data_IF_846744178833
#
_entry.id   IF_846744178833
#
_cell.length_a   1.000
_cell.length_b   1.000
_cell.length_c   1.000
_cell.angle_alpha   90.00
_cell.angle_beta   90.00
_cell.angle_gamma   90.00
#
_symmetry.space_group_name_H-M   'P 1'
#
loop_
_entity.id
_entity.type
_entity.pdbx_description
1 polymer ?
#
# COMPACT_ATOMS: atom_id res chain seq x y z
N UNK A 1 -2.91 61.21 9.18
CA UNK A 1 -3.78 60.37 9.94
C UNK A 1 -4.57 59.00 9.37
N UNK A 2 -3.76 58.53 7.91
CA UNK A 2 -4.30 57.43 7.76
C UNK A 2 -4.21 56.59 7.37
N UNK A 3 -2.60 56.07 8.29
CA UNK A 3 -2.24 54.97 8.23
C UNK A 3 -1.46 53.89 9.34
N UNK A 4 -2.46 54.13 10.32
CA UNK A 4 -2.50 53.34 11.39
C UNK A 4 -3.49 52.29 11.79
N UNK A 5 -4.36 52.19 11.09
CA UNK A 5 -5.93 51.46 11.23
C UNK A 5 -5.87 50.05 10.37
N UNK A 6 -4.58 49.96 9.21
CA UNK A 6 -5.10 48.35 8.86
C UNK A 6 -3.75 47.05 9.17
N UNK A 7 -3.04 47.79 9.79
CA UNK A 7 -2.25 46.54 10.86
C UNK A 7 -3.13 45.91 11.82
N UNK A 8 -4.12 46.49 12.66
CA UNK A 8 -4.60 46.16 13.49
C UNK A 8 -5.53 44.38 13.11
N UNK A 9 -6.15 44.73 12.19
CA UNK A 9 -6.99 43.95 11.03
C UNK A 9 -6.45 42.64 10.81
N UNK A 10 -5.00 42.64 10.45
CA UNK A 10 -4.44 41.22 10.14
C UNK A 10 -3.57 40.51 11.24
N UNK A 11 -3.26 41.30 12.30
CA UNK A 11 -3.12 40.38 13.85
C UNK A 11 -4.05 39.66 14.60
N UNK A 12 -5.42 40.14 14.40
CA UNK A 12 -6.78 39.76 14.85
C UNK A 12 -7.08 38.42 14.20
N UNK A 13 -6.68 38.31 12.64
CA UNK A 13 -7.18 37.09 11.86
C UNK A 13 -6.14 36.31 12.34
N UNK A 14 -4.94 36.44 12.56
CA UNK A 14 -3.66 35.49 12.77
C UNK A 14 -4.27 34.64 14.17
N UNK A 15 -4.73 35.51 14.98
CA UNK A 15 -4.80 34.93 16.39
C UNK A 15 -6.49 33.77 16.21
N UNK A 16 -6.97 33.84 15.24
CA UNK A 16 -8.50 32.90 15.54
C UNK A 16 -8.28 31.61 14.87
N UNK A 17 -7.11 31.87 14.30
CA UNK A 17 -6.81 29.99 13.17
C UNK A 17 -5.94 29.45 14.23
N UNK A 18 -5.42 29.68 15.38
CA UNK A 18 -4.67 29.13 16.16
C UNK A 18 -5.16 28.16 17.44
N UNK A 19 -6.29 28.34 17.16
CA UNK A 19 -6.90 28.27 18.80
C UNK A 19 -8.08 26.77 18.47
N UNK A 20 -8.22 26.39 17.27
CA UNK A 20 -8.74 25.08 17.07
C UNK A 20 -8.41 23.78 17.18
N UNK A 21 -6.87 23.35 17.18
CA UNK A 21 -6.50 22.14 17.09
C UNK A 21 -6.63 21.94 18.40
N UNK A 22 -6.50 22.64 19.79
CA UNK A 22 -6.03 21.85 20.67
C UNK A 22 -7.40 21.38 21.30
N UNK A 23 -8.50 21.59 21.20
CA UNK A 23 -9.90 21.14 21.83
C UNK A 23 -10.58 20.09 21.49
N UNK A 24 -10.06 19.22 20.80
CA UNK A 24 -10.65 18.03 20.42
C UNK A 24 -10.31 16.44 21.23
N UNK A 25 -8.79 17.05 22.11
CA UNK A 25 -8.31 15.51 22.68
C UNK A 25 -8.62 15.86 24.31
N UNK A 26 -9.20 16.72 24.28
CA UNK A 26 -9.47 17.44 26.03
C UNK A 26 -11.04 16.31 26.36
N UNK A 27 -11.74 15.75 25.60
CA UNK A 27 -12.99 15.36 25.98
C UNK A 27 -13.67 14.07 26.69
N UNK A 28 -12.44 13.11 26.74
CA UNK A 28 -12.34 12.27 27.05
C UNK A 28 -12.98 11.55 28.55
N UNK A 29 -12.34 12.62 29.65
CA UNK A 29 -11.99 12.71 30.56
C UNK A 29 -12.69 12.63 32.11
N UNK A 30 -14.32 13.55 31.49
CA UNK A 30 -14.84 13.19 33.05
C UNK A 30 -16.12 13.66 32.39
N UNK A 31 -16.81 12.41 32.13
CA UNK A 31 -18.47 11.86 32.69
C UNK A 31 -18.16 10.58 33.22
N UNK A 32 -17.71 10.09 33.80
CA UNK A 32 -17.98 8.92 35.12
C UNK A 32 -18.20 8.98 36.72
N UNK A 33 -19.25 10.02 36.77
CA UNK A 33 -19.51 9.95 38.22
C UNK A 33 -20.78 10.67 38.24
N UNK A 34 -22.07 10.42 37.78
CA UNK A 34 -23.65 10.91 38.12
C UNK A 34 -24.63 9.46 37.34
N UNK A 35 -24.67 8.29 37.42
CA UNK A 35 -25.85 7.66 37.46
C UNK A 35 -25.46 6.36 37.83
N UNK A 36 -25.80 5.88 38.91
CA UNK A 36 -25.26 4.66 39.97
C UNK A 36 -26.92 4.97 40.84
N UNK A 37 -27.75 4.85 39.96
CA UNK A 37 -28.51 3.99 41.05
C UNK A 37 -30.11 3.97 39.95
N UNK A 38 -30.57 2.83 39.00
CA UNK A 38 -31.16 2.55 38.65
C UNK A 38 -31.16 1.13 38.60
N UNK A 39 -32.15 0.31 39.01
CA UNK A 39 -32.22 -1.28 39.35
C UNK A 39 -32.18 -1.89 38.02
N UNK A 40 -30.93 -2.63 37.27
CA UNK A 40 -30.81 -3.60 36.53
C UNK A 40 -32.36 -4.67 36.68
N UNK A 41 -32.68 -4.84 35.49
CA UNK A 41 -33.68 -6.30 35.23
C UNK A 41 -32.57 -7.01 35.62
N UNK A 42 -33.14 -8.50 36.28
CA UNK A 42 -32.26 -9.89 36.55
C UNK A 42 -32.24 -10.70 35.69
N UNK A 43 -32.60 -10.46 34.59
CA UNK A 43 -32.73 -11.56 33.76
C UNK A 43 -31.90 -10.91 32.35
N UNK A 44 -30.43 -11.18 32.04
CA UNK A 44 -29.75 -11.10 31.35
C UNK A 44 -30.26 -12.27 30.37
N UNK A 45 -31.07 -11.87 28.70
CA UNK A 45 -31.26 -12.87 27.70
C UNK A 45 -30.06 -12.99 27.27
N UNK A 46 -29.98 -15.03 27.32
CA UNK A 46 -29.02 -15.76 26.55
C UNK A 46 -29.54 -15.36 25.04
N UNK A 47 -28.20 -15.29 24.69
CA UNK A 47 -28.15 -15.25 23.02
C UNK A 47 -28.55 -16.07 22.47
N UNK A 48 -29.11 -16.44 21.65
CA UNK A 48 -29.85 -17.38 21.06
C UNK A 48 -28.93 -17.93 19.78
N UNK A 49 -27.98 -19.37 19.82
CA UNK A 49 -26.98 -19.70 19.17
C UNK A 49 -27.64 -19.31 17.71
N UNK A 50 -26.98 -19.19 17.08
CA UNK A 50 -27.27 -18.47 15.36
C UNK A 50 -27.22 -20.12 15.17
N UNK A 51 -28.35 -20.44 14.20
CA UNK A 51 -27.64 -21.70 13.17
C UNK A 51 -26.57 -21.87 12.53
N UNK A 52 -25.30 -22.63 12.80
CA UNK A 52 -24.44 -23.01 12.09
C UNK A 52 -25.20 -23.53 10.41
N UNK A 53 -24.76 -22.20 9.73
CA UNK A 53 -24.81 -22.80 8.09
C UNK A 53 -23.55 -23.34 7.94
N UNK A 54 -23.18 -24.48 6.98
CA UNK A 54 -21.91 -25.20 7.23
C UNK A 54 -21.28 -23.89 5.95
N UNK A 55 -20.46 -23.29 6.08
CA UNK A 55 -19.81 -22.77 5.46
C UNK A 55 -19.13 -23.50 4.31
N UNK A 56 -19.00 -23.42 3.27
CA UNK A 56 -18.53 -23.89 1.71
C UNK A 56 -17.23 -23.37 1.80
N UNK A 57 -16.24 -24.40 2.97
CA UNK A 57 -15.06 -23.92 2.40
C UNK A 57 -14.74 -23.99 1.01
N UNK A 58 -14.46 -23.14 0.01
CA UNK A 58 -13.76 -22.89 -1.03
C UNK A 58 -12.35 -22.66 -0.39
N UNK A 59 -11.85 -23.54 0.01
CA UNK A 59 -10.60 -24.14 -0.02
C UNK A 59 -9.72 -24.16 -1.28
N UNK A 60 -9.43 -22.71 -2.13
CA UNK A 60 -8.30 -23.43 -3.33
C UNK A 60 -7.25 -23.50 -3.04
N UNK A 61 -6.86 -25.17 -3.52
CA UNK A 61 -5.67 -25.84 -2.76
C UNK A 61 -4.50 -25.00 -3.24
N UNK A 62 -4.00 -24.73 -2.15
CA UNK A 62 -2.16 -23.83 -2.28
C UNK A 62 -1.55 -24.98 -2.79
N UNK A 63 -1.32 -25.26 -4.23
CA UNK A 63 -0.22 -25.72 -4.88
C UNK A 63 0.57 -25.32 -3.97
N UNK A 64 1.02 -26.18 -2.87
CA UNK A 64 2.50 -26.20 -2.50
C UNK A 64 3.53 -26.62 -4.06
N UNK A 65 4.52 -25.84 -4.39
CA UNK A 65 5.39 -26.28 -5.74
C UNK A 65 6.02 -27.32 -5.10
N UNK A 66 5.83 -28.81 -4.98
CA UNK A 66 6.53 -29.94 -4.21
C UNK A 66 7.71 -29.95 -6.23
N UNK A 67 9.01 -30.40 -5.70
CA UNK A 67 9.80 -30.42 -6.88
C UNK A 67 9.55 -31.35 -7.48
N UNK A 68 9.31 -31.45 -8.53
CA UNK A 68 8.89 -32.50 -9.63
C UNK A 68 10.28 -33.70 -9.85
N UNK A 69 10.33 -34.93 -8.87
CA UNK A 69 11.22 -35.72 -9.21
C UNK A 69 12.33 -35.78 -10.73
N UNK A 70 13.79 -35.38 -11.05
CA UNK A 70 14.28 -35.19 -11.86
C UNK A 70 14.31 -36.29 -12.57
N UNK A 71 13.90 -36.73 -13.81
CA UNK A 71 14.34 -38.21 -14.75
C UNK A 71 15.72 -38.30 -14.55
N UNK A 72 15.89 -39.37 -14.68
CA UNK A 72 17.76 -39.69 -14.21
C UNK A 72 18.04 -40.02 -15.88
N UNK A 73 18.72 -38.73 -16.63
CA UNK A 73 19.68 -38.87 -17.61
C UNK A 73 20.93 -38.14 -17.13
N UNK A 74 22.30 -38.88 -17.79
CA UNK A 74 23.38 -38.02 -16.53
C UNK A 74 23.59 -36.83 -17.94
N UNK A 75 23.27 -35.86 -17.74
CA UNK A 75 24.10 -34.68 -19.03
C UNK A 75 25.17 -34.36 -18.42
N UNK A 76 26.46 -33.61 -19.40
CA UNK A 76 27.66 -33.44 -19.31
C UNK A 76 28.12 -32.31 -17.72
N UNK A 77 28.54 -33.11 -17.01
CA UNK A 77 29.41 -32.02 -16.11
C UNK A 77 29.85 -30.73 -16.65
N UNK A 78 29.10 -29.78 -16.30
CA UNK A 78 29.83 -28.27 -16.11
C UNK A 78 29.98 -27.87 -15.09
N UNK A 79 31.08 -27.85 -15.04
CA UNK A 79 31.84 -27.54 -13.50
C UNK A 79 32.50 -25.85 -13.46
N UNK A 80 30.90 -25.26 -13.24
CA UNK A 80 31.30 -24.00 -12.26
C UNK A 80 31.01 -24.13 -10.99
N UNK A 81 32.01 -23.65 -9.92
CA UNK A 81 32.09 -23.81 -9.00
C UNK A 81 31.27 -22.95 -8.19
N UNK A 82 29.91 -23.60 -8.20
CA UNK A 82 28.83 -23.00 -7.40
C UNK A 82 29.58 -23.17 -5.74
N UNK A 83 29.75 -21.97 -5.17
CA UNK A 83 29.77 -21.92 -3.62
C UNK A 83 28.30 -22.89 -2.60
N UNK A 84 28.94 -24.32 -3.28
CA UNK A 84 28.16 -25.38 -2.81
C UNK A 84 27.71 -24.50 -1.01
N UNK A 85 26.89 -24.25 -0.26
CA UNK A 85 26.53 -24.35 0.87
C UNK A 85 26.67 -25.32 1.34
N UNK A 86 28.06 -26.07 1.98
CA UNK A 86 27.87 -27.15 2.92
C UNK A 86 27.27 -27.39 3.91
N UNK A 87 26.25 -28.31 4.10
CA UNK A 87 25.76 -28.43 5.01
C UNK A 87 26.24 -28.93 5.95
N UNK A 88 25.96 -28.18 7.54
CA UNK A 88 27.27 -28.27 8.65
C UNK A 88 27.07 -29.57 8.64
N UNK A 89 28.26 -29.78 9.22
CA UNK A 89 28.66 -31.33 10.08
C UNK A 89 27.56 -31.05 11.10
N UNK A 90 27.31 -32.61 11.63
CA UNK A 90 26.24 -32.61 12.63
C UNK A 90 26.73 -32.66 14.11
N UNK A 91 26.41 -31.40 15.22
CA UNK A 91 27.14 -31.43 16.02
C UNK A 91 25.75 -32.08 17.32
N UNK A 92 26.62 -32.47 18.07
CA UNK A 92 25.47 -33.05 19.52
C UNK A 92 24.95 -31.84 20.34
N UNK A 93 23.70 -31.91 20.39
CA UNK A 93 23.01 -30.64 21.45
C UNK A 93 21.27 -30.70 21.28
N UNK A 94 21.01 -30.06 21.88
CA UNK A 94 19.36 -29.72 22.77
C UNK A 94 18.84 -28.98 22.07
N UNK A 95 18.04 -28.37 21.91
CA UNK A 95 16.89 -27.99 21.07
C UNK A 95 17.60 -26.15 21.47
N UNK A 96 17.56 -26.48 23.05
CA UNK A 96 17.87 -24.83 23.31
C UNK A 96 18.92 -24.26 22.94
N UNK A 97 20.48 -25.26 22.88
CA UNK A 97 21.92 -24.72 22.40
C UNK A 97 21.43 -24.40 20.70
N UNK A 98 20.65 -25.26 20.29
CA UNK A 98 20.36 -24.73 18.72
C UNK A 98 19.60 -23.48 18.63
N UNK A 99 18.42 -22.85 19.16
CA UNK A 99 17.84 -21.85 19.50
C UNK A 99 18.53 -20.88 19.85
N UNK A 100 19.48 -20.71 21.10
CA UNK A 100 20.32 -19.76 21.43
C UNK A 100 21.25 -19.79 20.41
N UNK A 101 22.04 -20.46 19.65
CA UNK A 101 22.74 -20.32 18.81
C UNK A 101 21.66 -19.18 17.54
N UNK A 102 21.13 -19.34 16.61
CA UNK A 102 20.22 -19.34 16.19
C UNK A 102 19.68 -17.65 16.55
N UNK A 103 19.54 -17.24 17.81
CA UNK A 103 19.34 -16.02 18.41
C UNK A 103 20.80 -15.32 18.57
N UNK A 104 21.54 -15.86 18.80
CA UNK A 104 23.18 -14.95 17.96
C UNK A 104 23.45 -15.03 16.94
N UNK A 105 22.51 -15.56 16.32
CA UNK A 105 22.28 -15.02 14.46
C UNK A 105 23.69 -16.54 13.94
N UNK A 106 24.06 -17.10 14.76
CA UNK A 106 24.96 -18.20 14.18
C UNK A 106 24.10 -19.45 13.15
N UNK A 107 23.64 -18.70 12.15
CA UNK A 107 22.33 -19.82 11.51
C UNK A 107 23.91 -21.42 11.31
N UNK A 108 24.87 -21.28 11.08
CA UNK A 108 25.52 -22.83 10.73
C UNK A 108 25.94 -23.48 11.98
N UNK A 109 25.72 -22.77 12.95
CA UNK A 109 25.98 -23.68 14.07
C UNK A 109 23.95 -24.28 14.38
N UNK A 110 23.69 -22.94 14.08
CA UNK A 110 21.54 -23.86 14.54
C UNK A 110 21.40 -24.55 13.42
N UNK A 111 21.56 -24.92 11.69
CA UNK A 111 21.64 -25.96 11.50
C UNK A 111 22.89 -26.83 11.79
N UNK A 112 23.88 -27.51 12.33
CA UNK A 112 24.75 -28.07 12.85
C UNK A 112 23.48 -29.05 14.41
N UNK A 113 23.30 -28.26 14.80
CA UNK A 113 22.75 -28.68 16.44
C UNK A 113 21.48 -29.02 15.56
N UNK A 114 20.49 -28.68 14.58
CA UNK A 114 19.57 -29.28 14.19
C UNK A 114 19.74 -30.60 13.70
N UNK A 115 20.73 -30.93 12.72
CA UNK A 115 21.76 -31.57 11.95
C UNK A 115 21.66 -33.34 13.18
N UNK A 116 22.45 -32.94 14.44
CA UNK A 116 22.42 -33.40 15.41
C UNK A 116 21.42 -34.25 15.82
N UNK A 117 19.98 -33.95 15.86
CA UNK A 117 18.95 -34.65 16.42
C UNK A 117 18.18 -35.68 15.77
N UNK A 118 18.11 -36.31 16.13
CA UNK A 118 16.90 -37.68 15.81
C UNK A 118 15.95 -37.14 14.85
N UNK A 119 16.28 -37.97 13.64
CA UNK A 119 15.04 -37.50 12.44
C UNK A 119 13.67 -37.43 12.72
N UNK A 120 12.79 -36.76 12.64
CA UNK A 120 11.31 -36.69 13.04
C UNK A 120 11.01 -36.70 14.73
N UNK A 121 11.93 -36.13 15.31
CA UNK A 121 11.51 -35.83 16.69
C UNK A 121 11.32 -34.58 16.76
N UNK A 122 10.25 -33.86 17.64
CA UNK A 122 9.86 -32.32 17.49
C UNK A 122 10.96 -31.37 17.82
N UNK A 123 11.55 -31.58 18.79
CA UNK A 123 13.01 -30.45 18.68
C UNK A 123 13.92 -30.22 17.75
N UNK A 124 13.97 -31.55 16.77
CA UNK A 124 14.25 -31.32 15.11
C UNK A 124 13.62 -30.04 14.51
N UNK A 125 12.39 -30.46 14.62
CA UNK A 125 11.18 -29.99 14.06
C UNK A 125 11.01 -28.25 14.56
N UNK A 126 10.74 -28.21 15.45
CA UNK A 126 10.60 -26.93 16.01
C UNK A 126 12.03 -26.31 15.57
N UNK A 127 13.65 -26.69 15.84
CA UNK A 127 14.04 -25.80 14.98
C UNK A 127 14.53 -25.59 14.04
N UNK A 128 13.94 -26.81 12.73
CA UNK A 128 14.04 -26.84 11.52
C UNK A 128 12.95 -25.50 10.91
N UNK A 129 11.43 -25.30 11.78
CA UNK A 129 10.91 -23.95 12.01
C UNK A 129 11.18 -23.11 11.97
N UNK A 130 12.01 -22.65 13.32
CA UNK A 130 12.65 -21.29 14.13
C UNK A 130 13.86 -20.98 12.51
N UNK A 131 14.61 -21.83 12.28
CA UNK A 131 15.66 -21.48 11.06
C UNK A 131 15.32 -20.75 10.30
N UNK A 132 14.01 -21.58 9.71
CA UNK A 132 13.35 -21.37 8.25
C UNK A 132 12.50 -20.11 8.50
N UNK A 133 11.57 -19.88 9.50
CA UNK A 133 10.89 -18.77 9.85
C UNK A 133 11.66 -17.79 10.13
N UNK A 134 12.78 -17.27 10.73
CA UNK A 134 13.63 -16.38 11.11
C UNK A 134 13.62 -15.18 10.86
N UNK A 135 13.77 -15.05 9.65
CA UNK A 135 14.71 -14.10 8.55
C UNK A 135 15.66 -13.55 8.86
N UNK A 136 16.51 -14.58 9.36
CA UNK A 136 17.78 -13.88 9.65
C UNK A 136 18.45 -14.19 8.17
N UNK A 137 19.34 -13.42 7.90
CA UNK A 137 20.42 -13.26 7.18
C UNK A 137 21.21 -15.07 6.93
N UNK A 138 21.39 -15.22 5.59
CA UNK A 138 22.41 -16.26 5.76
C UNK A 138 21.57 -17.39 5.81
N UNK A 139 20.41 -17.72 6.22
CA UNK A 139 19.71 -19.10 5.78
C UNK A 139 19.55 -19.24 4.60
N UNK A 140 20.11 -20.39 3.95
CA UNK A 140 19.81 -20.69 2.62
C UNK A 140 18.59 -21.36 2.12
N UNK A 141 18.07 -20.61 1.11
CA UNK A 141 16.98 -20.92 0.34
C UNK A 141 16.58 -22.41 0.18
N UNK A 142 17.60 -23.08 -0.08
CA UNK A 142 17.48 -24.33 0.50
C UNK A 142 17.05 -25.14 1.48
N UNK A 143 17.54 -24.63 2.61
CA UNK A 143 17.16 -25.04 3.73
C UNK A 143 15.80 -24.69 4.12
N UNK A 144 15.26 -23.48 3.78
CA UNK A 144 13.88 -23.09 3.75
C UNK A 144 12.89 -23.88 3.21
N UNK A 145 12.96 -24.13 1.93
CA UNK A 145 12.56 -24.99 0.66
C UNK A 145 12.67 -26.58 1.18
N UNK A 146 13.47 -26.88 2.04
CA UNK A 146 12.86 -28.29 2.57
C UNK A 146 12.52 -28.00 3.86
N UNK A 147 12.44 -27.22 4.88
CA UNK A 147 11.56 -27.22 6.05
C UNK A 147 9.87 -26.85 5.58
N UNK A 148 9.77 -25.91 4.48
CA UNK A 148 8.54 -26.06 3.81
C UNK A 148 8.09 -27.40 3.45
N UNK A 149 8.46 -28.53 2.77
CA UNK A 149 8.26 -30.04 3.01
C UNK A 149 8.00 -30.98 3.88
N UNK A 150 9.17 -30.33 5.04
CA UNK A 150 9.41 -31.39 5.84
C UNK A 150 8.47 -31.43 6.60
N UNK A 151 8.01 -29.75 6.95
CA UNK A 151 6.42 -29.40 8.31
C UNK A 151 5.22 -28.74 7.46
N UNK A 152 4.81 -29.59 6.49
CA UNK A 152 3.18 -29.19 6.08
C UNK A 152 2.37 -29.07 6.81
N UNK A 153 1.70 -27.62 7.35
CA UNK A 153 0.57 -27.35 7.92
C UNK A 153 1.22 -26.43 8.63
N UNK A 154 2.28 -26.77 9.24
CA UNK A 154 3.23 -25.72 10.28
C UNK A 154 2.79 -24.37 10.29
N UNK A 155 2.71 -23.43 11.06
CA UNK A 155 2.61 -21.64 11.10
C UNK A 155 3.69 -20.76 10.58
N UNK A 156 2.71 -19.66 9.51
CA UNK A 156 4.43 -18.78 9.40
C UNK A 156 4.48 -19.28 7.56
N UNK A 157 3.73 -20.64 6.99
CA UNK A 157 3.89 -20.48 5.59
C UNK A 157 4.28 -19.43 4.35
N UNK A 158 3.59 -18.10 4.74
CA UNK A 158 3.90 -17.11 4.28
C UNK A 158 5.44 -16.80 4.61
N UNK A 159 5.44 -16.98 5.69
CA UNK A 159 6.87 -15.70 6.07
C UNK A 159 8.16 -17.11 5.75
N UNK A 160 7.91 -18.20 5.74
CA UNK A 160 8.74 -18.99 4.70
C UNK A 160 9.25 -18.84 3.47
N UNK A 161 7.95 -18.38 2.85
CA UNK A 161 8.02 -18.15 1.18
C UNK A 161 8.54 -16.74 0.97
N UNK A 162 8.36 -15.87 1.77
CA UNK A 162 9.20 -14.34 1.79
C UNK A 162 10.61 -14.67 1.77
N UNK A 163 11.06 -15.65 3.55
CA UNK A 163 12.33 -15.90 3.59
C UNK A 163 13.02 -16.20 2.56
N UNK A 164 12.66 -17.69 1.26
CA UNK A 164 12.99 -18.01 0.48
C UNK A 164 13.01 -17.43 -0.57
N UNK A 165 12.19 -16.10 -0.78
CA UNK A 165 12.65 -15.05 -1.57
C UNK A 165 14.05 -14.15 -1.95
N UNK A 166 13.95 -13.99 -0.23
CA UNK A 166 15.32 -13.26 -0.31
C UNK A 166 16.94 -14.02 0.16
N UNK A 167 16.10 -15.02 0.42
CA UNK A 167 17.30 -15.62 0.34
C UNK A 167 17.93 -16.09 -1.57
N UNK A 168 17.64 -16.20 -2.14
CA UNK A 168 17.52 -16.64 -3.27
C UNK A 168 18.29 -15.43 -4.20
N UNK A 169 17.08 -13.98 -3.69
CA UNK A 169 17.82 -12.32 -3.72
C UNK A 169 19.60 -12.33 -3.82
N UNK A 170 20.07 -13.09 -2.41
CA UNK A 170 21.00 -12.62 -1.94
C UNK A 170 22.22 -13.73 -2.37
N UNK A 171 21.82 -14.83 -2.72
CA UNK A 171 22.79 -15.92 -3.05
C UNK A 171 22.73 -15.58 -4.52
N UNK A 172 22.23 -15.12 -5.34
CA UNK A 172 22.61 -14.66 -6.79
C UNK A 172 22.19 -15.86 -7.40
N UNK A 173 21.00 -16.88 -7.21
CA UNK A 173 20.60 -17.93 -7.87
C UNK A 173 21.03 -18.10 -9.41
N UNK A 174 20.78 -19.37 -9.40
CA UNK A 174 20.67 -19.24 -11.46
C UNK A 174 19.79 -18.96 -12.10
N UNK A 175 19.86 -18.50 -12.99
CA UNK A 175 18.33 -17.73 -13.43
C UNK A 175 17.01 -18.95 -13.47
N UNK A 176 17.68 -20.25 -14.29
CA UNK A 176 17.07 -21.78 -13.94
C UNK A 176 16.12 -22.01 -12.89
N UNK A 177 17.32 -21.85 -11.59
CA UNK A 177 16.55 -22.09 -10.28
C UNK A 177 15.91 -21.70 -9.91
N UNK A 178 15.85 -20.24 -10.11
CA UNK A 178 14.72 -19.15 -9.66
C UNK A 178 13.27 -19.18 -10.21
N UNK A 179 13.70 -19.46 -11.65
CA UNK A 179 12.42 -19.72 -12.22
C UNK A 179 11.55 -20.71 -11.90
N UNK A 180 12.32 -21.99 -11.77
CA UNK A 180 11.57 -23.55 -11.08
C UNK A 180 11.23 -23.20 -10.25
N UNK A 181 11.67 -22.17 -9.19
CA UNK A 181 11.32 -22.19 -7.77
C UNK A 181 10.02 -21.15 -7.68
N UNK A 182 9.70 -20.15 -8.61
CA UNK A 182 8.80 -18.91 -8.43
C UNK A 182 7.55 -20.27 -9.63
N UNK A 183 7.80 -20.81 -10.52
CA UNK A 183 7.19 -21.65 -11.54
C UNK A 183 6.01 -20.58 -11.87
N UNK A 184 4.87 -20.39 -11.26
CA UNK A 184 3.68 -19.47 -11.82
C UNK A 184 3.17 -18.72 -10.66
N UNK A 185 4.10 -18.49 -9.49
CA UNK A 185 3.54 -17.72 -8.35
C UNK A 185 4.08 -16.52 -9.01
N UNK A 186 3.27 -15.78 -8.33
CA UNK A 186 3.72 -13.99 -7.71
C UNK A 186 4.87 -13.97 -6.76
N UNK A 187 5.75 -13.26 -7.00
CA UNK A 187 6.62 -13.06 -6.05
C UNK A 187 6.15 -11.86 -4.74
N UNK A 188 6.40 -12.00 -3.36
CA UNK A 188 5.79 -11.35 -2.61
C UNK A 188 6.80 -10.44 -1.95
N UNK A 189 7.86 -10.21 -2.35
CA UNK A 189 8.82 -9.40 -1.49
C UNK A 189 9.94 -8.65 -2.94
N UNK A 190 10.02 -7.66 -2.88
CA UNK A 190 10.84 -6.86 -3.56
C UNK A 190 11.91 -7.56 -4.18
N UNK A 191 12.94 -8.12 -3.14
CA UNK A 191 14.09 -8.95 -3.43
C UNK A 191 13.44 -10.08 -4.58
N UNK A 192 12.50 -10.93 -3.96
CA UNK A 192 11.73 -11.77 -4.98
C UNK A 192 11.49 -11.55 -6.31
N UNK A 193 10.96 -10.31 -6.42
CA UNK A 193 10.56 -9.83 -7.49
C UNK A 193 11.75 -9.54 -8.81
N UNK A 194 12.53 -8.75 -7.78
CA UNK A 194 14.04 -8.36 -8.76
C UNK A 194 14.74 -9.53 -8.79
N UNK A 195 14.73 -10.76 -8.41
CA UNK A 195 15.01 -11.70 -8.72
C UNK A 195 14.99 -13.03 -9.66
N UNK A 196 13.60 -12.77 -9.93
CA UNK A 196 12.96 -13.43 -10.87
C UNK A 196 12.63 -12.59 -12.41
N UNK A 197 12.90 -10.93 -12.49
CA UNK A 197 13.13 -10.46 -13.00
C UNK A 197 14.51 -10.69 -13.74
N UNK A 198 15.52 -10.43 -13.10
CA UNK A 198 16.76 -10.64 -13.63
C UNK A 198 16.96 -12.25 -14.00
N UNK A 199 16.43 -13.08 -13.65
CA UNK A 199 16.51 -14.62 -14.08
C UNK A 199 15.57 -14.77 -15.30
N UNK A 200 14.68 -14.06 -15.78
CA UNK A 200 13.89 -13.70 -16.96
C UNK A 200 15.03 -13.22 -18.20
N UNK A 201 15.23 -11.94 -18.22
CA UNK A 201 16.34 -11.12 -18.19
C UNK A 201 17.40 -12.36 -18.67
N UNK A 202 18.42 -12.54 -17.85
CA UNK A 202 19.47 -13.57 -17.94
C UNK A 202 18.83 -15.04 -18.99
N UNK A 203 17.50 -15.45 -19.10
CA UNK A 203 16.78 -16.34 -19.66
C UNK A 203 16.76 -15.55 -21.19
N UNK A 204 17.17 -14.69 -21.48
CA UNK A 204 16.75 -14.02 -22.96
C UNK A 204 15.28 -13.41 -22.95
N UNK A 205 14.39 -13.45 -21.48
CA UNK A 205 12.81 -13.09 -21.93
C UNK A 205 12.36 -11.95 -21.32
N UNK A 206 13.21 -10.94 -21.92
CA UNK A 206 12.45 -9.28 -22.04
C UNK A 206 11.32 -9.14 -21.83
N UNK A 207 10.42 -9.93 -22.55
CA UNK A 207 9.13 -9.71 -22.73
C UNK A 207 8.29 -10.04 -21.11
N UNK A 208 8.44 -11.17 -20.55
CA UNK A 208 8.05 -11.60 -19.52
C UNK A 208 8.31 -10.86 -18.08
N UNK A 209 9.91 -10.27 -18.23
CA UNK A 209 10.52 -9.51 -17.37
C UNK A 209 9.66 -8.29 -17.21
N UNK A 210 9.24 -7.45 -17.98
CA UNK A 210 8.55 -5.92 -18.54
C UNK A 210 7.30 -6.39 -18.05
N UNK A 211 6.55 -7.80 -18.70
CA UNK A 211 5.10 -8.22 -17.92
C UNK A 211 5.05 -8.31 -16.03
N UNK A 212 6.27 -8.50 -15.97
CA UNK A 212 6.06 -8.70 -14.15
C UNK A 212 6.47 -7.62 -13.47
N UNK A 213 7.40 -6.66 -13.89
CA UNK A 213 7.69 -5.45 -13.26
C UNK A 213 7.14 -4.14 -13.31
N UNK A 214 6.48 -4.26 -14.87
CA UNK A 214 5.41 -2.59 -14.97
C UNK A 214 4.79 -2.61 -14.09
N UNK A 215 3.64 -3.38 -14.10
CA UNK A 215 2.68 -3.42 -13.36
C UNK A 215 3.15 -2.72 -11.18
N UNK A 216 3.85 -3.98 -11.37
CA UNK A 216 4.42 -3.79 -10.02
C UNK A 216 5.13 -2.51 -9.84
N UNK A 217 6.25 -2.18 -10.77
CA UNK A 217 7.27 -0.65 -11.01
C UNK A 217 6.04 0.19 -10.40
N UNK A 218 4.94 0.94 -11.59
CA UNK A 218 4.03 1.70 -11.32
C UNK A 218 3.16 2.10 -9.90
N UNK A 219 2.92 0.57 -9.22
CA UNK A 219 2.65 1.17 -7.80
C UNK A 219 3.29 0.54 -6.45
N UNK A 220 4.35 -0.05 -6.40
CA UNK A 220 4.96 -0.59 -5.25
C UNK A 220 5.62 0.52 -4.52
N UNK A 221 5.70 0.35 -3.00
CA UNK A 221 6.41 1.67 -2.42
C UNK A 221 7.46 0.95 -2.19
N UNK A 222 8.73 1.33 -3.02
CA UNK A 222 10.00 1.01 -2.70
C UNK A 222 10.85 2.12 -1.65
N UNK A 223 11.88 1.85 -1.14
CA UNK A 223 12.73 2.39 -1.01
C UNK A 223 13.68 3.33 -1.68
N UNK A 224 14.63 4.09 -1.66
CA UNK A 224 14.87 4.62 -2.88
C UNK A 224 16.36 4.23 -3.20
N UNK A 225 17.19 2.65 -2.25
CA UNK A 225 18.19 2.20 -2.61
C UNK A 225 17.43 1.23 -4.22
N UNK A 226 16.48 0.72 -3.54
CA UNK A 226 15.49 -0.35 -4.42
C UNK A 226 15.14 0.45 -6.03
N UNK A 227 14.86 1.61 -5.66
CA UNK A 227 14.22 2.75 -6.64
C UNK A 227 15.54 2.34 -7.79
N UNK A 228 16.57 2.79 -7.26
CA UNK A 228 17.89 3.25 -8.10
C UNK A 228 18.52 2.14 -8.83
N UNK A 229 18.52 0.90 -7.94
CA UNK A 229 19.04 -0.64 -8.29
C UNK A 229 17.69 -0.64 -9.30
N UNK A 230 16.73 -0.55 -9.09
CA UNK A 230 15.60 -0.93 -9.77
C UNK A 230 15.65 -0.10 -11.75
N UNK A 231 16.37 1.11 -11.41
CA UNK A 231 16.22 1.98 -12.70
C UNK A 231 17.87 1.52 -13.21
N UNK A 232 18.34 0.95 -12.88
CA UNK A 232 19.93 0.98 -13.19
C UNK A 232 19.80 -0.66 -14.14
N UNK A 233 18.99 -1.67 -13.29
CA UNK A 233 19.37 -2.87 -13.60
C UNK A 233 17.77 -3.29 -14.60
N UNK A 234 17.37 -2.59 -14.73
CA UNK A 234 16.06 -2.98 -15.83
C UNK A 234 15.85 -1.68 -16.49
N UNK A 235 16.88 -1.01 -17.04
CA UNK A 235 17.13 0.47 -18.00
C UNK A 235 16.44 -0.09 -19.49
N UNK A 236 16.81 -1.34 -19.69
CA UNK A 236 16.03 -1.70 -21.05
C UNK A 236 14.80 -2.66 -21.10
N UNK A 237 14.55 -3.28 -20.09
CA UNK A 237 13.22 -3.67 -19.62
C UNK A 237 11.80 -2.48 -19.31
N UNK A 238 12.04 -1.74 -18.57
CA UNK A 238 11.09 -0.72 -18.75
C UNK A 238 10.88 0.16 -19.37
N UNK A 239 9.83 0.62 -19.38
CA UNK A 239 9.95 1.97 -20.63
C UNK A 239 9.60 3.18 -20.17
N UNK A 240 9.87 4.35 -20.81
CA UNK A 240 9.42 5.61 -20.79
C UNK A 240 8.15 5.36 -20.11
N UNK A 241 6.95 5.13 -20.50
CA UNK A 241 5.94 4.68 -20.03
C UNK A 241 5.76 4.60 -18.82
N UNK A 242 6.63 3.09 -18.40
CA UNK A 242 6.13 2.62 -17.14
C UNK A 242 7.00 3.99 -16.00
N UNK A 243 7.81 4.55 -16.07
CA UNK A 243 8.69 5.48 -15.76
C UNK A 243 7.52 7.12 -15.29
N UNK A 244 6.86 7.09 -16.56
CA UNK A 244 5.79 8.12 -16.57
C UNK A 244 4.68 7.68 -15.35
N UNK A 245 4.48 6.59 -15.72
CA UNK A 245 3.49 5.90 -14.16
C UNK A 245 3.90 6.11 -13.02
N UNK A 246 5.16 5.77 -13.10
CA UNK A 246 5.57 5.43 -11.94
C UNK A 246 5.50 7.20 -11.25
N UNK A 247 6.20 8.31 -11.93
CA UNK A 247 6.65 9.52 -11.40
C UNK A 247 5.28 10.19 -10.69
N UNK A 248 4.34 10.00 -12.27
CA UNK A 248 2.69 10.76 -11.45
C UNK A 248 2.54 10.64 -10.68
N UNK A 249 2.31 8.94 -10.00
CA UNK A 249 2.31 8.70 -8.88
C UNK A 249 2.66 8.89 -7.88
N UNK A 250 4.33 9.41 -7.87
CA UNK A 250 5.09 9.53 -7.03
C UNK A 250 4.51 11.21 -6.88
N UNK A 251 4.39 12.13 -7.65
CA UNK A 251 3.94 13.49 -7.74
C UNK A 251 2.41 13.77 -7.28
N UNK A 252 1.57 13.30 -7.37
CA UNK A 252 0.21 12.81 -6.52
C UNK A 252 0.46 13.10 -4.76
N UNK A 253 1.50 12.14 -4.80
CA UNK A 253 1.92 11.74 -3.17
C UNK A 253 2.58 12.74 -2.51
N UNK A 254 3.17 13.76 -3.16
CA UNK A 254 4.45 14.31 -2.85
C UNK A 254 5.69 13.71 -2.62
N UNK A 255 5.70 12.51 -3.38
CA UNK A 255 7.53 11.33 -2.97
C UNK A 255 7.71 12.52 -3.77
N UNK A 256 8.63 13.24 -3.61
CA UNK A 256 9.68 14.10 -4.38
C UNK A 256 10.92 13.68 -4.79
N UNK A 257 11.63 12.84 -3.78
CA UNK A 257 12.36 12.04 -3.94
C UNK A 257 12.59 11.44 -5.33
N UNK A 258 11.34 10.18 -4.98
CA UNK A 258 11.16 9.15 -6.21
C UNK A 258 11.09 9.66 -7.28
N UNK A 259 10.10 11.12 -7.91
CA UNK A 259 9.89 11.91 -8.70
C UNK A 259 11.27 12.63 -9.41
N UNK A 260 12.43 12.86 -8.39
CA UNK A 260 13.45 13.28 -9.08
C UNK A 260 14.13 12.68 -9.69
N UNK A 261 14.28 11.21 -8.71
CA UNK A 261 15.30 10.15 -9.83
C UNK A 261 14.44 9.88 -10.94
N UNK A 262 13.15 9.55 -11.49
CA UNK A 262 12.52 9.81 -12.33
C UNK A 262 12.27 10.57 -13.85
N UNK A 263 12.25 11.90 -13.22
CA UNK A 263 11.98 12.95 -14.12
C UNK A 263 12.46 12.66 -15.10
N UNK A 264 14.03 12.44 -15.36
CA UNK A 264 14.83 12.01 -16.18
C UNK A 264 14.10 11.31 -17.37
N UNK A 265 14.20 9.62 -16.95
CA UNK A 265 13.80 8.71 -17.38
C UNK A 265 12.19 8.51 -17.81
N UNK A 266 11.61 9.51 -17.26
CA UNK A 266 10.40 9.94 -18.06
C UNK A 266 10.17 10.90 -18.90
N UNK A 267 11.07 11.68 -19.11
CA UNK A 267 11.37 12.55 -19.46
C UNK A 267 10.05 13.77 -19.32
N UNK A 268 10.28 14.20 -17.99
CA UNK A 268 9.15 14.77 -17.77
C UNK A 268 9.59 15.57 -16.61
N UNK A 269 10.99 16.54 -16.49
CA UNK A 269 11.68 17.26 -15.49
C UNK A 269 10.75 18.90 -15.42
N UNK A 270 10.13 19.79 -16.42
CA UNK A 270 9.50 20.85 -15.88
C UNK A 270 8.19 20.39 -15.20
N UNK A 271 7.21 19.14 -16.00
CA UNK A 271 6.50 18.77 -14.91
C UNK A 271 7.12 18.63 -13.04
N UNK A 272 8.37 17.82 -12.85
CA UNK A 272 8.52 17.72 -11.47
C UNK A 272 9.61 19.19 -11.04
N UNK A 273 9.98 19.70 -11.82
CA UNK A 273 10.00 21.01 -11.49
C UNK A 273 8.69 21.99 -10.31
N UNK A 274 7.85 22.17 -11.53
CA UNK A 274 6.23 22.48 -10.98
C UNK A 274 5.51 22.26 -10.15
N UNK A 275 5.68 20.68 -9.59
CA UNK A 275 5.23 19.85 -8.40
C UNK A 275 6.49 20.52 -7.40
N UNK A 276 7.61 20.39 -7.48
CA UNK A 276 8.44 20.75 -6.29
C UNK A 276 8.50 21.83 -5.89
N UNK A 277 8.48 23.07 -6.98
CA UNK A 277 8.15 24.40 -6.57
C UNK A 277 6.71 24.76 -5.77
N UNK A 278 5.74 23.85 -6.10
CA UNK A 278 4.07 23.91 -5.78
C UNK A 278 4.25 23.55 -4.19
N UNK A 279 5.20 22.35 -3.91
CA UNK A 279 5.48 21.43 -2.74
C UNK A 279 6.18 22.53 -1.75
N UNK A 280 7.04 23.03 -2.08
CA UNK A 280 8.22 24.01 -1.27
C UNK A 280 7.41 25.40 -1.10
N UNK A 281 6.61 25.99 -1.60
CA UNK A 281 5.55 26.74 -1.91
C UNK A 281 7.03 28.11 -2.24
N UNK A 282 7.19 28.03 -3.45
CA UNK A 282 8.15 28.89 -4.22
C UNK A 282 7.53 29.99 -4.23
N UNK A 283 8.08 31.30 -4.88
CA UNK A 283 7.35 32.03 -5.08
C UNK A 283 7.17 32.01 -6.60
N UNK A 284 7.86 31.32 -7.22
CA UNK A 284 8.14 30.92 -8.34
C UNK A 284 7.25 30.19 -9.22
N UNK A 285 6.13 29.11 -8.34
CA UNK A 285 4.96 28.32 -8.17
C UNK A 285 4.58 29.18 -9.89
N UNK A 286 3.90 29.68 -9.93
CA UNK A 286 3.23 30.45 -10.98
C UNK A 286 3.91 29.82 -12.69
N UNK A 287 5.01 30.37 -12.07
CA UNK A 287 5.89 30.33 -13.32
C UNK A 287 6.43 29.08 -13.85
N UNK A 288 6.85 28.12 -12.70
CA UNK A 288 7.11 26.99 -13.05
C UNK A 288 6.06 25.87 -13.78
N UNK A 289 4.52 26.08 -13.25
CA UNK A 289 3.28 25.68 -13.99
C UNK A 289 3.29 26.31 -15.19
N UNK A 290 3.58 27.30 -15.53
CA UNK A 290 3.48 27.73 -17.03
C UNK A 290 4.82 27.37 -18.20
N UNK A 291 5.54 27.05 -17.72
CA UNK A 291 7.04 26.43 -18.13
C UNK A 291 6.74 24.90 -18.43
N UNK A 292 5.65 24.23 -17.74
CA UNK A 292 5.47 22.91 -17.95
C UNK A 292 5.24 22.74 -19.43
N UNK A 293 6.39 21.78 -19.97
CA UNK A 293 5.82 21.26 -21.57
C UNK A 293 4.78 20.92 -22.10
N UNK A 294 4.13 21.97 -23.26
CA UNK A 294 2.63 21.12 -23.99
C UNK A 294 2.39 19.77 -24.08
N UNK A 295 3.48 18.91 -24.23
CA UNK A 295 3.05 17.29 -24.20
C UNK A 295 1.93 17.38 -22.77
N UNK A 296 2.44 17.85 -21.75
CA UNK A 296 1.62 17.42 -20.06
C UNK A 296 0.53 18.07 -20.28
N UNK A 297 -0.04 19.09 -21.10
CA UNK A 297 -1.73 20.00 -20.81
C UNK A 297 -2.56 19.19 -20.85
N UNK A 298 -2.49 18.21 -22.06
CA UNK A 298 -3.47 17.11 -22.25
C UNK A 298 -3.60 16.09 -21.04
N UNK A 299 -2.48 15.88 -20.48
CA UNK A 299 -2.54 14.64 -19.29
C UNK A 299 -3.56 15.46 -18.33
N UNK A 300 -4.48 15.00 -16.99
CA UNK A 300 -5.26 15.16 -16.21
C UNK A 300 -3.92 15.69 -15.26
N UNK A 301 -2.31 14.91 -14.96
CA UNK A 301 -1.87 15.59 -14.27
C UNK A 301 -1.42 16.80 -13.81
N UNK A 302 -1.64 17.31 -14.91
CA UNK A 302 -1.57 19.44 -15.32
C UNK A 302 -2.60 20.06 -14.25
N UNK A 303 -3.93 19.00 -14.98
CA UNK A 303 -5.16 19.64 -14.68
C UNK A 303 -4.79 19.46 -12.92
N UNK A 304 -4.05 18.59 -12.46
CA UNK A 304 -4.63 18.19 -10.87
C UNK A 304 -3.50 19.28 -10.11
N UNK A 305 -1.94 19.49 -10.55
CA UNK A 305 -1.24 20.33 -10.28
C UNK A 305 -1.86 21.98 -10.18
N UNK A 306 -2.65 22.64 -11.52
CA UNK A 306 -3.52 23.67 -11.40
C UNK A 306 -4.31 23.73 -10.36
N UNK A 307 -4.98 22.35 -10.20
CA UNK A 307 -6.20 22.85 -8.89
C UNK A 307 -5.52 22.90 -7.42
N UNK A 308 -4.49 21.91 -7.67
CA UNK A 308 -3.65 22.34 -6.00
C UNK A 308 -2.63 23.17 -5.52
N UNK A 309 -2.33 23.92 -6.69
CA UNK A 309 -1.79 25.76 -6.95
C UNK A 309 -2.84 26.51 -6.51
N UNK A 310 -4.52 26.54 -7.18
CA UNK A 310 -5.31 27.30 -7.38
C UNK A 310 -5.99 27.11 -5.92
N UNK A 311 -6.24 26.20 -5.37
CA UNK A 311 -6.44 26.04 -3.77
C UNK A 311 -5.37 26.20 -2.85
N UNK A 312 -4.39 26.14 -2.90
CA UNK A 312 -3.45 26.63 -1.96
C UNK A 312 -3.43 28.45 -2.19
N UNK A 313 -4.11 29.07 -3.22
CA UNK A 313 -3.60 30.17 -3.55
C UNK A 313 -5.50 30.99 -3.21
N UNK A 314 -6.02 30.39 -2.26
CA UNK A 314 -7.70 30.26 -2.26
C UNK A 314 -8.82 30.53 -3.24
N UNK A 315 -8.53 30.05 -4.25
CA UNK A 315 -8.72 30.26 -5.18
C UNK A 315 -10.05 29.21 -5.72
N UNK A 316 -10.85 29.11 -4.85
CA UNK A 316 -11.58 27.59 -4.88
C UNK A 316 -12.54 27.72 -5.78
N UNK A 317 -12.82 28.79 -6.31
CA UNK A 317 -14.18 28.92 -7.71
C UNK A 317 -13.27 28.12 -8.79
N UNK A 318 -12.19 28.69 -9.16
CA UNK A 318 -11.55 28.04 -10.44
C UNK A 318 -10.54 26.95 -10.08
N UNK A 319 -10.06 26.36 -8.68
CA UNK A 319 -9.88 24.94 -8.59
C UNK A 319 -11.48 23.87 -8.48
N UNK A 320 -12.62 24.43 -8.39
CA UNK A 320 -13.35 23.53 -8.55
C UNK A 320 -13.78 23.72 -10.22
N UNK A 321 -13.89 24.43 -10.93
CA UNK A 321 -13.97 24.35 -12.32
C UNK A 321 -13.40 23.36 -12.88
N UNK A 322 -11.70 23.65 -12.64
CA UNK A 322 -11.04 22.59 -13.04
C UNK A 322 -11.39 20.91 -12.77
N UNK A 323 -11.31 21.01 -11.42
CA UNK A 323 -12.06 19.68 -10.49
C UNK A 323 -12.99 19.12 -11.29
N UNK A 324 -14.21 19.66 -11.70
CA UNK A 324 -15.12 19.46 -12.50
C UNK A 324 -15.76 18.98 -13.53
N UNK A 325 -14.00 19.54 -14.08
CA UNK A 325 -13.80 18.67 -16.21
C UNK A 325 -13.07 17.46 -15.46
N UNK A 326 -12.19 17.57 -14.78
CA UNK A 326 -11.53 16.01 -14.59
C UNK A 326 -11.97 14.85 -14.98
N UNK A 327 -11.24 14.01 -15.49
CA UNK A 327 -11.98 12.62 -15.70
C UNK A 327 -12.63 11.70 -14.21
N UNK A 328 -13.43 11.34 -14.87
CA UNK A 328 -14.68 10.84 -13.50
C UNK A 328 -14.21 9.28 -13.57
N UNK A 329 -13.37 9.09 -14.74
CA UNK A 329 -13.00 7.04 -14.57
C UNK A 329 -11.71 6.67 -14.13
N UNK A 330 -11.47 5.90 -13.40
CA UNK A 330 -10.33 5.50 -12.59
C UNK A 330 -9.14 5.49 -13.35
N UNK A 331 -9.13 4.89 -14.48
CA UNK A 331 -8.24 4.37 -15.32
C UNK A 331 -7.85 5.15 -16.12
N UNK A 332 -7.95 6.80 -16.14
CA UNK A 332 -7.82 8.03 -16.63
C UNK A 332 -6.82 8.78 -15.97
N UNK A 333 -7.29 8.07 -14.18
CA UNK A 333 -6.20 9.28 -13.38
C UNK A 333 -4.90 8.72 -12.68
N UNK A 334 -4.46 7.43 -13.12
CA UNK A 334 -3.25 7.22 -12.49
C UNK A 334 -3.50 6.80 -10.98
N UNK A 335 -3.75 7.60 -10.35
CA UNK A 335 -3.68 7.52 -9.06
C UNK A 335 -4.96 8.16 -8.63
N UNK A 336 -6.71 7.19 -8.43
CA UNK A 336 -7.39 7.60 -8.13
C UNK A 336 -8.02 8.09 -6.80
N UNK A 337 -7.18 7.62 -5.85
CA UNK A 337 -7.57 8.06 -4.40
C UNK A 337 -6.90 9.29 -3.72
N UNK A 338 -5.76 9.73 -4.68
CA UNK A 338 -4.88 10.99 -4.29
C UNK A 338 -5.72 12.28 -5.40
N UNK A 339 -6.86 12.23 -6.12
CA UNK A 339 -7.70 12.69 -6.90
C UNK A 339 -9.39 12.80 -5.98
N UNK A 340 -9.20 11.84 -5.07
CA UNK A 340 -10.10 11.80 -3.50
C UNK A 340 -9.65 13.08 -2.82
N UNK A 341 -8.13 12.78 -2.44
CA UNK A 341 -8.19 13.39 -0.85
C UNK A 341 -8.25 15.05 -1.70
N UNK A 342 -8.00 15.83 -3.08
CA UNK A 342 -7.93 16.87 -3.45
C UNK A 342 -9.74 17.01 -3.53
N UNK A 343 -10.09 16.31 -3.86
CA UNK A 343 -11.74 16.67 -4.24
C UNK A 343 -12.55 17.00 -2.58
N UNK A 344 -11.96 15.69 -1.58
CA UNK A 344 -12.59 16.07 -0.33
C UNK A 344 -11.41 17.35 0.26
N UNK A 345 -10.91 17.93 0.26
CA UNK A 345 -10.27 18.82 0.86
C UNK A 345 -11.28 20.09 0.19
N UNK A 346 -11.47 20.65 -0.94
CA UNK A 346 -11.54 21.45 -1.42
C UNK A 346 -13.42 21.52 -1.85
N UNK A 347 -13.71 20.74 -1.48
CA UNK A 347 -15.24 20.44 -1.23
C UNK A 347 -15.79 20.80 0.47
N UNK A 348 -14.54 21.04 1.26
CA UNK A 348 -14.54 21.33 2.93
C UNK A 348 -14.93 23.05 2.44
N UNK A 349 -13.22 23.77 1.93
CA UNK A 349 -13.62 24.51 1.67
C UNK A 349 -14.58 25.45 1.07
N UNK A 350 -15.88 24.67 -0.05
CA UNK A 350 -16.88 25.00 -0.66
C UNK A 350 -17.67 25.19 0.28
N UNK A 351 -18.13 24.48 1.78
CA UNK A 351 -18.99 24.48 2.50
C UNK A 351 -18.41 25.51 3.72
N UNK A 352 -17.82 25.65 3.35
CA UNK A 352 -16.92 26.89 4.71
C UNK A 352 -17.59 28.70 3.89
N UNK A 353 -17.29 28.26 2.54
CA UNK A 353 -18.06 29.35 1.96
C UNK A 353 -18.92 29.44 1.39
N UNK A 354 -20.27 28.83 2.43
CA UNK A 354 -21.69 28.56 2.08
C UNK A 354 -21.97 28.26 0.54
N UNK A 355 -21.28 27.14 -0.33
CA UNK A 355 -21.39 26.22 -1.38
C UNK A 355 -21.56 25.37 -2.10
N UNK A 356 -22.95 24.42 -0.78
CA UNK A 356 -23.07 23.18 -0.77
C UNK A 356 -23.54 22.25 -1.53
N UNK A 357 -23.76 22.45 -2.48
CA UNK A 357 -24.43 22.54 -4.45
C UNK A 357 -23.03 21.83 -4.66
N UNK A 358 -21.82 22.78 -4.82
CA UNK A 358 -20.68 22.53 -5.86
C UNK A 358 -19.55 21.94 -5.01
N UNK A 359 -20.01 21.82 -3.70
CA UNK A 359 -19.26 20.54 -2.71
C UNK A 359 -19.87 19.20 -2.88
N UNK A 360 -20.83 19.48 -2.80
CA UNK A 360 -21.77 17.80 -3.16
C UNK A 360 -21.72 17.26 -4.82
N UNK A 361 -21.21 18.19 -5.53
CA UNK A 361 -20.80 17.55 -7.13
C UNK A 361 -19.48 17.67 -7.17
N UNK A 362 -18.31 18.26 -6.31
CA UNK A 362 -16.94 17.47 -6.49
C UNK A 362 -17.25 16.44 -5.50
N UNK A 363 -18.01 16.00 -4.32
CA UNK A 363 -17.49 14.34 -3.83
C UNK A 363 -18.38 13.41 -4.44
N UNK A 364 -19.53 13.73 -4.57
CA UNK A 364 -20.14 12.88 -5.89
C UNK A 364 -19.63 12.22 -6.91
N UNK A 365 -18.25 13.01 -7.74
CA UNK A 365 -18.03 12.72 -8.85
C UNK A 365 -16.41 12.40 -8.72
N UNK A 366 -16.32 11.65 -7.66
CA UNK A 366 -15.11 10.49 -7.25
C UNK A 366 -14.86 9.48 -8.38
N UNK A 367 -13.51 8.97 -8.19
CA UNK A 367 -13.26 7.68 -8.74
C UNK A 367 -12.45 7.04 -7.84
N UNK A 368 -12.71 7.12 -6.43
CA UNK A 368 -11.95 6.28 -5.35
C UNK A 368 -12.01 4.82 -5.41
N UNK A 369 -10.79 4.40 -5.82
CA UNK A 369 -10.54 2.81 -5.99
C UNK A 369 -10.49 2.02 -4.44
N UNK A 370 -9.94 1.77 -4.03
CA UNK A 370 -9.62 1.18 -2.42
C UNK A 370 -10.62 1.63 -1.84
N UNK A 371 -11.04 0.30 -0.91
CA UNK A 371 -12.29 0.17 -0.19
C UNK A 371 -12.52 1.30 0.56
N UNK A 372 -11.31 1.90 1.40
CA UNK A 372 -11.30 2.78 2.26
C UNK A 372 -11.48 4.01 2.09
N UNK A 373 -11.31 4.69 1.15
CA UNK A 373 -10.99 6.08 0.23
C UNK A 373 -12.12 6.04 -0.49
N UNK A 374 -12.73 4.49 -1.11
CA UNK A 374 -14.13 5.09 -1.73
C UNK A 374 -15.17 5.00 -0.71
N UNK A 375 -15.14 4.24 0.09
CA UNK A 375 -16.14 4.36 1.53
C UNK A 375 -16.39 5.38 1.86
N UNK A 376 -15.66 6.57 1.85
CA UNK A 376 -14.95 8.11 3.01
C UNK A 376 -15.66 8.39 1.78
N UNK A 377 -15.43 8.69 0.28
CA UNK A 377 -16.18 9.51 -0.68
C UNK A 377 -17.57 9.53 -0.76
N UNK A 378 -18.20 8.18 -0.76
CA UNK A 378 -19.62 7.88 -0.58
C UNK A 378 -20.38 8.85 0.85
N UNK A 379 -19.86 8.32 1.73
CA UNK A 379 -19.85 8.55 3.04
C UNK A 379 -20.35 10.45 3.04
N UNK A 380 -19.63 10.99 2.47
CA UNK A 380 -18.90 12.61 1.97
C UNK A 380 -20.29 12.92 1.70
N UNK A 381 -20.35 12.20 -0.02
CA UNK A 381 -21.72 12.37 -0.75
C UNK A 381 -22.87 12.75 -0.19
N UNK A 382 -23.22 11.44 0.76
CA UNK A 382 -24.25 10.97 1.33
C UNK A 382 -24.60 12.20 2.35
N UNK A 383 -23.50 12.25 3.07
CA UNK A 383 -23.66 13.66 4.26
C UNK A 383 -23.87 14.54 4.11
N UNK A 384 -23.35 15.30 2.93
CA UNK A 384 -23.62 16.40 2.35
C UNK A 384 -24.91 16.74 1.36
N UNK A 385 -25.57 15.16 0.93
CA UNK A 385 -26.92 15.56 0.24
C UNK A 385 -27.25 15.43 1.43
N UNK A 386 -27.64 15.05 2.59
CA UNK A 386 -28.53 14.96 3.89
C UNK A 386 -28.57 15.67 4.50
N UNK A 387 -27.25 16.73 5.24
CA UNK A 387 -27.53 17.59 5.78
C UNK A 387 -26.73 18.87 5.53
N UNK A 388 -26.55 18.87 4.58
CA UNK A 388 -25.95 20.67 3.81
C UNK A 388 -27.15 20.67 2.25
N UNK A 389 -27.78 19.94 1.84
CA UNK A 389 -28.60 20.18 0.75
C UNK A 389 -30.09 19.48 1.23
N UNK A 390 -30.36 19.05 2.53
CA UNK A 390 -31.59 18.80 2.93
C UNK A 390 -32.04 17.99 2.09
N UNK A 391 -31.75 16.49 1.48
CA UNK A 391 -31.97 15.65 0.04
C UNK A 391 -31.83 14.74 0.51
N UNK A 392 -32.46 13.81 1.44
CA UNK A 392 -32.48 12.65 1.86
C UNK A 392 -32.77 11.49 1.14
N UNK A 393 -33.41 11.70 -0.06
CA UNK A 393 -33.37 11.08 -1.00
C UNK A 393 -32.17 10.69 -2.53
N UNK A 394 -31.68 11.70 -2.15
CA UNK A 394 -30.03 11.90 -2.78
C UNK A 394 -28.94 11.17 -2.08
N UNK A 395 -29.39 11.47 -0.69
CA UNK A 395 -28.52 10.66 0.40
C UNK A 395 -28.39 9.40 0.24
N UNK A 396 -29.32 8.74 0.71
CA UNK A 396 -29.70 7.20 0.85
C UNK A 396 -28.97 6.35 -0.20
N UNK A 397 -28.85 6.37 -1.34
CA UNK A 397 -27.78 5.57 -2.46
C UNK A 397 -26.16 5.78 -2.27
N UNK A 398 -26.27 6.83 -1.43
CA UNK A 398 -24.44 6.66 -1.52
C UNK A 398 -23.74 6.04 0.01
N UNK A 399 -25.14 6.39 1.45
CA UNK A 399 -25.12 5.83 2.76
C UNK A 399 -25.08 3.65 2.12
N UNK A 400 -25.73 3.24 1.19
CA UNK A 400 -26.16 2.25 0.99
C UNK A 400 -25.06 1.59 0.02
N UNK A 401 -24.33 2.13 -0.72
CA UNK A 401 -22.93 1.89 -1.25
C UNK A 401 -21.46 1.49 -0.80
N UNK A 402 -21.51 2.28 0.52
CA UNK A 402 -20.37 1.82 1.51
C UNK A 402 -20.73 0.28 2.37
N UNK A 403 -22.01 0.30 2.01
CA UNK A 403 -22.03 -1.34 3.21
C UNK A 403 -21.50 -2.72 2.11
N UNK A 404 -22.01 -2.20 0.87
CA UNK A 404 -21.16 -2.98 -0.71
C UNK A 404 -19.75 -2.88 -0.76
N UNK A 405 -19.33 -1.55 -0.67
CA UNK A 405 -17.92 -1.55 -0.59
C UNK A 405 -17.39 -1.96 0.68
N UNK A 406 -17.49 -2.04 1.68
CA UNK A 406 -16.74 -2.41 2.90
C UNK A 406 -17.51 -3.35 4.17
N UNK A 407 -16.92 -4.61 4.07
CA UNK A 407 -17.63 -5.46 5.04
C UNK A 407 -16.90 -5.00 6.59
N UNK A 408 -16.34 -4.01 6.81
CA UNK A 408 -16.01 -3.87 8.21
C UNK A 408 -17.04 -3.45 9.08
N UNK A 409 -17.12 -4.00 10.31
CA UNK A 409 -17.88 -3.48 10.97
C UNK A 409 -18.76 -2.12 11.07
N UNK A 410 -17.59 -1.04 11.83
CA UNK A 410 -17.53 0.65 11.48
C UNK A 410 -17.65 1.25 10.65
N UNK A 411 -17.66 0.43 9.19
CA UNK A 411 -17.91 1.22 8.14
C UNK A 411 -19.34 0.57 7.81
N UNK A 412 -19.94 -0.49 8.35
CA UNK A 412 -21.08 -1.18 7.76
C UNK A 412 -22.11 -0.54 8.92
N UNK A 413 -21.73 0.24 10.06
CA UNK A 413 -22.77 0.65 11.17
C UNK A 413 -23.12 1.87 11.00
N UNK A 414 -21.84 2.57 10.52
CA UNK A 414 -22.08 4.20 9.47
C UNK A 414 -23.48 3.95 8.60
N UNK A 415 -23.02 2.85 7.82
CA UNK A 415 -23.64 2.93 6.67
C UNK A 415 -25.23 2.92 7.20
N UNK A 416 -25.57 1.87 8.00
CA UNK A 416 -27.04 2.30 8.35
C UNK A 416 -27.49 2.35 9.17
N UNK A 417 -26.37 3.34 10.16
CA UNK A 417 -27.13 4.66 10.92
C UNK A 417 -27.99 5.52 10.16
N UNK A 418 -26.86 6.05 9.28
CA UNK A 418 -27.43 6.90 8.00
C UNK A 418 -28.39 6.65 7.16
N UNK A 419 -28.40 5.75 6.92
CA UNK A 419 -29.39 4.92 6.34
C UNK A 419 -31.04 5.32 6.78
N UNK A 420 -30.76 4.96 7.88
CA UNK A 420 -31.85 5.14 9.31
C UNK A 420 -32.15 6.91 8.79
N UNK A 421 -31.01 7.70 9.26
CA UNK A 421 -31.31 9.36 9.43
C UNK A 421 -31.89 9.86 8.35
N UNK A 422 -31.42 8.96 6.66
CA UNK A 422 -31.92 9.81 5.86
C UNK A 422 -33.59 9.10 5.20
N UNK A 423 -33.83 8.19 6.04
CA UNK A 423 -35.05 7.65 6.16
C UNK A 423 -35.92 8.54 6.99
N UNK A 424 -35.50 9.03 8.00
CA UNK A 424 -36.48 9.74 9.09
C UNK A 424 -36.89 11.12 8.50
N UNK A 425 -35.87 11.57 7.81
CA UNK A 425 -35.74 12.84 6.89
C UNK A 425 -35.89 13.22 5.99
#
# INVERSE_FOLDING_TARGET
>A
MRKKNLDMSLKQRMLSSGRLIIATSLFAGQLGAAYAQSSLPTEIPTPLARPFAPSATHESPINLVTPKARPATPDPVITSSFNRVENPAAISGTLKTGLDALYSRDVVGAIAYRNGMTKGSLDRQILTWSIATSGISGVPSAEIAAAATELPGWPGMSALRRNSERALFKEDAPASTVIATFGNTQPQTTEGMIALARAYVANGNKTKAHQLLAPWWAKERLSAEDEARVLKEFSTVLTREDHQRRLLRSLYNDRLQSAKLLSGPAQAQSLYNAFAALSQKSPNTAKAIADVDKSWHSNPVYAFLQIRYLRRADRFDDATALMLKAPKDASSLVDPDAWWVERRILSRELLDINKPQLAYRLVAAHAAESPTMAAEAEFHAGWYALRSLKQPKLAAPHFAKIAEISSRPISASRAYYWLGRAAEA
#
